data_IF_939285801170
#
_entry.id   IF_939285801170
#
_cell.length_a   1.000
_cell.length_b   1.000
_cell.length_c   1.000
_cell.angle_alpha   90.00
_cell.angle_beta   90.00
_cell.angle_gamma   90.00
#
_symmetry.space_group_name_H-M   'P 1'
#
loop_
_entity.id
_entity.type
_entity.pdbx_description
1 polymer ?
#
# COMPACT_ATOMS: atom_id res chain seq x y z
N UNK A 1 -47.70 79.94 -69.87
CA UNK A 1 -46.56 79.24 -70.51
C UNK A 1 -47.18 77.68 -69.76
N UNK A 2 -47.45 76.59 -70.65
CA UNK A 2 -46.60 75.88 -71.80
C UNK A 2 -45.86 75.17 -70.92
N UNK A 3 -44.92 74.01 -70.27
CA UNK A 3 -44.94 72.12 -70.95
C UNK A 3 -44.62 72.02 -69.74
N UNK A 4 -44.66 70.00 -69.90
CA UNK A 4 -45.52 69.65 -70.64
C UNK A 4 -46.24 68.12 -69.67
N UNK A 5 -47.09 67.62 -69.53
CA UNK A 5 -47.31 66.48 -70.21
C UNK A 5 -46.90 65.03 -69.01
N UNK A 6 -47.68 63.91 -68.53
CA UNK A 6 -48.23 62.68 -69.06
C UNK A 6 -47.52 61.87 -69.16
N UNK A 7 -47.79 60.42 -68.24
CA UNK A 7 -48.81 59.39 -68.85
C UNK A 7 -49.00 58.65 -67.35
N UNK A 8 -50.13 58.19 -67.00
CA UNK A 8 -51.24 56.91 -67.32
C UNK A 8 -50.47 55.47 -67.23
N UNK A 9 -50.81 54.89 -66.92
CA UNK A 9 -52.31 53.95 -66.27
C UNK A 9 -51.84 52.70 -65.32
N UNK A 10 -52.85 52.56 -64.44
CA UNK A 10 -54.24 52.66 -64.12
C UNK A 10 -54.20 50.57 -63.70
N UNK A 11 -55.41 50.17 -63.07
CA UNK A 11 -55.74 48.70 -62.42
C UNK A 11 -55.02 47.95 -61.34
N UNK A 12 -55.04 46.90 -60.94
CA UNK A 12 -56.39 47.02 -60.12
C UNK A 12 -56.49 46.14 -58.61
N UNK A 13 -57.06 46.28 -57.68
CA UNK A 13 -57.49 45.44 -56.77
C UNK A 13 -57.07 44.49 -56.00
N UNK A 14 -57.14 44.40 -54.05
CA UNK A 14 -57.63 43.22 -53.38
C UNK A 14 -56.81 42.39 -52.87
N UNK A 15 -56.94 42.05 -51.74
CA UNK A 15 -57.38 42.48 -50.70
C UNK A 15 -56.67 41.48 -49.59
N UNK A 16 -56.53 42.12 -48.13
CA UNK A 16 -56.66 40.79 -47.19
C UNK A 16 -55.09 40.70 -46.41
N UNK A 17 -55.63 40.71 -45.25
CA UNK A 17 -55.01 39.82 -43.61
C UNK A 17 -53.28 39.85 -43.25
N UNK A 18 -52.86 40.85 -43.07
CA UNK A 18 -52.76 40.51 -41.48
C UNK A 18 -51.29 38.96 -41.61
N UNK A 19 -49.87 39.50 -40.80
CA UNK A 19 -48.93 38.87 -40.19
C UNK A 19 -48.41 39.35 -39.25
N UNK A 20 -48.69 38.84 -38.14
CA UNK A 20 -48.38 39.86 -36.79
C UNK A 20 -46.39 39.44 -36.30
N UNK A 21 -46.21 40.58 -36.02
CA UNK A 21 -44.67 40.41 -35.81
C UNK A 21 -44.42 39.00 -34.30
N UNK A 22 -43.90 38.26 -34.72
CA UNK A 22 -43.39 36.98 -34.09
C UNK A 22 -42.32 37.62 -33.04
N UNK A 23 -42.07 37.94 -31.84
CA UNK A 23 -41.16 37.91 -31.13
C UNK A 23 -40.56 36.46 -31.24
N UNK A 24 -39.36 36.80 -31.68
CA UNK A 24 -38.42 35.27 -31.44
C UNK A 24 -37.86 34.55 -29.87
N UNK A 25 -38.57 34.38 -29.52
CA UNK A 25 -38.46 33.70 -28.28
C UNK A 25 -37.48 32.76 -28.21
N UNK A 26 -36.09 33.29 -27.42
CA UNK A 26 -34.88 32.53 -27.46
C UNK A 26 -35.17 31.74 -26.35
N UNK A 27 -35.67 30.39 -26.25
CA UNK A 27 -35.87 29.30 -25.31
C UNK A 27 -34.51 29.40 -24.99
N UNK A 28 -34.24 30.03 -23.88
CA UNK A 28 -32.75 28.85 -23.35
C UNK A 28 -33.30 27.70 -22.42
N UNK A 29 -33.47 26.61 -23.62
CA UNK A 29 -33.17 25.58 -22.88
C UNK A 29 -32.00 24.82 -23.60
N UNK A 30 -30.84 25.01 -23.09
CA UNK A 30 -29.58 24.22 -22.72
C UNK A 30 -29.42 23.82 -21.66
N UNK A 31 -29.79 22.22 -21.71
CA UNK A 31 -29.82 21.70 -20.91
C UNK A 31 -28.48 20.85 -21.05
N UNK A 32 -27.59 21.39 -20.35
CA UNK A 32 -26.29 21.34 -20.80
C UNK A 32 -24.89 20.62 -20.64
N UNK A 33 -24.91 19.65 -20.82
CA UNK A 33 -23.76 18.88 -20.63
C UNK A 33 -22.69 19.34 -19.53
N UNK A 34 -22.73 18.84 -18.48
CA UNK A 34 -21.69 19.25 -17.18
C UNK A 34 -21.64 17.73 -16.69
N UNK A 35 -20.25 18.04 -16.12
CA UNK A 35 -19.29 17.12 -15.20
C UNK A 35 -18.62 18.20 -14.09
N UNK A 36 -18.41 17.74 -12.98
CA UNK A 36 -17.70 18.40 -12.15
C UNK A 36 -17.11 17.52 -11.29
N UNK A 37 -16.04 17.74 -10.33
CA UNK A 37 -15.78 16.98 -8.85
C UNK A 37 -16.71 18.03 -7.90
N UNK A 38 -16.88 16.70 -7.02
CA UNK A 38 -17.40 17.30 -5.99
C UNK A 38 -17.18 17.86 -4.97
N UNK A 39 -16.88 19.19 -3.77
CA UNK A 39 -16.46 19.30 -2.37
C UNK A 39 -16.19 18.18 -1.69
N UNK A 40 -16.82 17.17 -1.87
CA UNK A 40 -16.44 16.04 -0.69
C UNK A 40 -15.32 15.38 -0.82
N UNK A 41 -14.76 15.63 -2.08
CA UNK A 41 -13.43 14.60 -2.21
C UNK A 41 -12.27 15.13 -1.97
N UNK A 42 -11.58 14.75 -1.17
CA UNK A 42 -10.38 14.60 -0.53
C UNK A 42 -9.14 15.77 -1.05
N UNK A 43 -9.19 17.10 -0.11
CA UNK A 43 -7.96 17.68 -0.86
C UNK A 43 -6.18 17.04 -0.74
N UNK A 44 -6.45 16.29 -0.06
CA UNK A 44 -5.11 15.10 0.27
C UNK A 44 -5.30 13.38 0.66
N UNK A 45 -4.67 13.24 0.25
CA UNK A 45 -4.23 11.52 -0.13
C UNK A 45 -3.40 11.00 0.37
N UNK A 46 -2.91 9.86 1.45
CA UNK A 46 -1.43 9.10 1.18
C UNK A 46 -1.53 8.08 -0.22
N UNK A 47 -0.56 7.85 -0.96
CA UNK A 47 -0.47 7.01 -2.28
C UNK A 47 -0.65 5.84 -1.60
N UNK A 48 -1.05 4.73 -2.32
CA UNK A 48 -0.87 2.93 -1.88
C UNK A 48 -2.71 3.42 -1.83
N UNK A 49 -3.41 4.07 -1.47
CA UNK A 49 -4.60 4.37 -0.81
C UNK A 49 -5.75 4.53 -2.28
N UNK A 50 -6.99 3.74 -1.91
CA UNK A 50 -8.19 4.38 -2.74
C UNK A 50 -8.51 5.84 -2.85
N UNK A 51 -8.45 6.42 -4.33
CA UNK A 51 -8.91 7.79 -3.71
C UNK A 51 -10.02 7.85 -4.62
N UNK A 52 -11.29 8.46 -3.37
CA UNK A 52 -12.90 8.68 -3.83
C UNK A 52 -13.00 9.91 -4.01
N UNK A 53 -13.82 9.68 -5.10
CA UNK A 53 -13.94 10.80 -5.83
C UNK A 53 -15.32 10.80 -6.39
N UNK A 54 -16.58 12.07 -6.11
CA UNK A 54 -17.97 12.37 -6.08
C UNK A 54 -17.64 12.80 -7.48
N UNK A 55 -18.64 12.93 -7.94
CA UNK A 55 -18.49 14.22 -9.67
C UNK A 55 -20.46 13.89 -9.53
N UNK A 56 -20.64 15.35 -9.69
CA UNK A 56 -21.93 15.90 -10.06
C UNK A 56 -21.69 15.90 -11.69
N UNK A 57 -22.96 15.39 -12.45
CA UNK A 57 -23.12 15.52 -13.98
C UNK A 57 -24.59 15.95 -14.04
N UNK A 58 -24.86 16.34 -15.57
CA UNK A 58 -25.72 16.76 -16.01
C UNK A 58 -25.67 16.46 -17.47
N UNK A 59 -26.77 15.45 -18.20
CA UNK A 59 -26.59 14.50 -19.31
C UNK A 59 -25.46 14.58 -20.23
N UNK A 60 -24.44 14.34 -19.72
CA UNK A 60 -23.43 13.61 -20.03
C UNK A 60 -23.24 12.14 -19.89
N UNK A 61 -23.03 11.19 -20.58
CA UNK A 61 -22.84 9.76 -20.82
C UNK A 61 -22.13 8.87 -20.25
N UNK A 62 -20.79 9.74 -20.77
CA UNK A 62 -19.23 9.21 -20.27
C UNK A 62 -18.33 10.42 -20.11
N UNK A 63 -16.70 10.43 -19.14
CA UNK A 63 -16.08 11.20 -19.11
C UNK A 63 -15.05 10.92 -18.63
N UNK A 64 -13.86 11.25 -18.98
CA UNK A 64 -12.78 11.28 -18.96
C UNK A 64 -12.23 11.15 -17.44
N UNK A 65 -11.22 10.94 -16.63
CA UNK A 65 -10.70 11.00 -15.39
C UNK A 65 -9.87 10.91 -15.58
N UNK A 66 -8.55 11.57 -14.93
CA UNK A 66 -6.97 11.99 -15.56
C UNK A 66 -6.45 12.30 -13.98
N UNK A 67 -5.22 11.89 -13.81
CA UNK A 67 -4.72 12.90 -12.61
C UNK A 67 -3.36 13.80 -13.10
N UNK A 68 -3.25 14.58 -13.31
CA UNK A 68 -2.04 14.94 -13.74
C UNK A 68 -1.20 16.31 -12.73
N UNK A 69 0.16 15.91 -12.84
CA UNK A 69 1.28 16.60 -11.96
C UNK A 69 1.99 17.09 -12.47
N UNK A 70 2.49 18.12 -12.89
CA UNK A 70 3.86 18.68 -13.11
C UNK A 70 3.93 18.67 -14.43
N UNK A 71 2.48 18.54 -15.22
CA UNK A 71 2.34 18.60 -16.47
C UNK A 71 1.96 17.15 -17.54
N UNK A 72 2.79 16.57 -17.05
CA UNK A 72 2.48 14.90 -17.17
C UNK A 72 1.45 14.27 -16.66
N UNK A 73 0.46 13.24 -17.49
CA UNK A 73 -0.37 12.72 -16.99
C UNK A 73 0.12 11.47 -16.07
N UNK A 74 -0.35 10.85 -15.11
CA UNK A 74 0.18 10.19 -14.11
C UNK A 74 -1.06 8.55 -14.20
N UNK A 75 -2.21 8.95 -14.35
CA UNK A 75 -3.14 8.19 -14.81
C UNK A 75 -4.31 8.62 -15.25
N UNK A 76 -4.99 8.01 -16.45
CA UNK A 76 -6.10 8.29 -17.24
C UNK A 76 -7.19 7.12 -16.83
N UNK A 77 -8.75 6.80 -16.66
CA UNK A 77 -9.50 6.42 -16.48
C UNK A 77 -10.72 7.15 -17.51
N UNK A 78 -11.94 6.03 -17.93
CA UNK A 78 -12.64 6.51 -18.71
C UNK A 78 -14.08 6.01 -17.82
N UNK A 79 -14.96 6.83 -17.27
CA UNK A 79 -16.01 6.73 -16.61
C UNK A 79 -17.36 6.66 -17.76
N UNK A 80 -17.74 5.90 -17.95
CA UNK A 80 -19.02 5.64 -18.03
C UNK A 80 -20.27 5.65 -16.81
N UNK A 81 -21.88 6.49 -17.12
CA UNK A 81 -23.01 6.44 -16.35
C UNK A 81 -24.09 5.64 -16.94
N UNK A 82 -24.80 4.88 -16.24
CA UNK A 82 -26.03 4.50 -15.75
C UNK A 82 -27.24 5.39 -16.49
N UNK A 83 -27.45 6.17 -17.20
CA UNK A 83 -28.70 6.68 -17.14
C UNK A 83 -28.22 7.71 -16.84
N UNK A 84 -29.44 8.78 -16.55
CA UNK A 84 -29.25 10.36 -15.82
C UNK A 84 -29.08 10.46 -14.61
N UNK A 85 -28.06 9.74 -14.13
CA UNK A 85 -27.40 9.74 -12.88
C UNK A 85 -26.87 11.26 -12.43
N UNK A 86 -27.77 11.98 -11.75
CA UNK A 86 -27.03 13.26 -11.32
C UNK A 86 -25.88 14.00 -10.37
N UNK A 87 -25.61 12.42 -9.26
CA UNK A 87 -24.52 12.46 -8.65
C UNK A 87 -24.20 10.93 -8.57
N UNK A 88 -22.83 10.81 -8.96
CA UNK A 88 -22.15 9.58 -8.88
C UNK A 88 -20.79 9.84 -8.03
N UNK A 89 -20.23 8.32 -7.67
CA UNK A 89 -19.22 8.44 -7.08
C UNK A 89 -18.53 6.94 -7.19
N UNK A 90 -17.23 7.70 -7.92
CA UNK A 90 -16.05 6.30 -8.07
C UNK A 90 -15.18 6.37 -7.09
N UNK A 91 -14.17 5.08 -7.14
CA UNK A 91 -13.02 4.90 -6.18
C UNK A 91 -11.92 4.31 -7.32
N UNK A 92 -10.69 4.88 -7.33
CA UNK A 92 -9.81 4.92 -8.20
C UNK A 92 -8.17 4.97 -7.37
N UNK A 93 -7.85 3.61 -7.85
CA UNK A 93 -6.43 2.72 -7.36
C UNK A 93 -5.42 3.89 -7.62
N UNK A 94 -4.85 4.31 -6.43
CA UNK A 94 -3.54 5.36 -6.59
C UNK A 94 -2.35 4.15 -5.86
N UNK A 95 -1.20 4.02 -6.89
CA UNK A 95 -0.31 3.28 -6.83
C UNK A 95 -0.04 3.98 -5.87
N UNK A 96 1.67 3.14 -5.03
CA UNK A 96 2.28 2.93 -4.14
C UNK A 96 3.50 3.67 -4.67
N UNK A 97 3.22 4.95 -5.53
CA UNK A 97 4.50 5.38 -6.57
C UNK A 97 4.98 6.65 -6.33
N UNK A 98 6.05 6.92 -5.97
CA UNK A 98 6.49 8.26 -4.90
C UNK A 98 6.66 8.97 -6.22
N UNK A 99 6.42 9.18 -7.76
CA UNK A 99 6.43 10.15 -8.28
C UNK A 99 4.81 10.93 -8.76
N UNK A 100 3.75 10.32 -7.44
CA UNK A 100 2.78 10.84 -7.67
C UNK A 100 2.25 11.95 -6.16
N UNK A 101 3.61 11.69 -5.47
CA UNK A 101 3.46 12.33 -4.41
C UNK A 101 4.04 13.89 -4.68
N UNK A 102 3.11 15.23 -3.96
CA UNK A 102 3.33 16.61 -3.88
C UNK A 102 1.72 17.32 -4.39
N UNK A 103 1.76 18.39 -5.04
CA UNK A 103 0.56 18.93 -5.62
C UNK A 103 0.46 18.30 -7.13
N UNK A 104 -1.30 17.98 -7.12
CA UNK A 104 -1.27 17.56 -8.33
C UNK A 104 -2.98 17.81 -8.91
N UNK A 105 -3.26 17.52 -9.98
CA UNK A 105 -4.71 17.96 -10.10
C UNK A 105 -5.62 16.56 -10.56
N UNK A 106 -6.64 16.57 -10.20
CA UNK A 106 -8.02 15.73 -10.61
C UNK A 106 -8.56 16.18 -11.71
N UNK A 107 -8.48 15.47 -13.01
CA UNK A 107 -8.82 16.28 -14.38
C UNK A 107 -10.20 15.44 -14.50
N UNK A 108 -10.97 16.49 -15.14
CA UNK A 108 -12.29 15.56 -15.96
C UNK A 108 -12.20 16.44 -17.13
N UNK A 109 -12.37 15.27 -18.20
CA UNK A 109 -12.44 16.08 -19.55
C UNK A 109 -14.38 15.40 -20.24
N UNK A 110 -15.09 16.07 -21.13
CA UNK A 110 -16.08 15.36 -21.25
C UNK A 110 -16.37 16.90 -22.91
N UNK A 111 -17.64 15.51 -23.42
CA UNK A 111 -17.73 16.84 -24.95
C UNK A 111 -18.87 17.65 -24.57
N UNK A 112 -19.39 18.67 -24.40
CA UNK A 112 -20.43 19.42 -24.63
C UNK A 112 -20.43 20.34 -25.78
N UNK A 113 -21.96 20.44 -26.57
CA UNK A 113 -21.70 21.33 -27.58
C UNK A 113 -20.88 20.99 -28.77
N UNK A 114 -20.30 19.76 -28.82
CA UNK A 114 -19.58 19.22 -29.95
C UNK A 114 -17.73 20.29 -29.41
N UNK A 115 -17.67 20.53 -28.89
CA UNK A 115 -16.42 20.60 -27.35
C UNK A 115 -15.73 19.77 -26.97
N UNK A 116 -14.69 19.95 -26.21
CA UNK A 116 -13.84 19.62 -25.09
C UNK A 116 -14.06 20.25 -24.13
N UNK A 117 -14.58 20.08 -22.87
CA UNK A 117 -14.51 20.96 -21.94
C UNK A 117 -13.84 19.95 -21.08
N UNK A 118 -12.40 20.91 -20.13
CA UNK A 118 -11.51 20.28 -19.33
C UNK A 118 -11.79 21.08 -17.84
N UNK A 119 -12.18 20.13 -16.52
CA UNK A 119 -12.12 20.92 -15.92
C UNK A 119 -10.85 20.39 -14.50
N UNK A 120 -10.16 20.83 -13.68
CA UNK A 120 -9.34 20.29 -12.50
C UNK A 120 -9.28 20.82 -11.08
N UNK A 121 -9.46 20.06 -10.33
CA UNK A 121 -9.64 19.72 -8.94
C UNK A 121 -8.02 19.61 -8.39
N UNK A 122 -7.87 20.30 -7.79
CA UNK A 122 -6.62 20.16 -7.02
C UNK A 122 -6.43 19.37 -5.42
N UNK A 123 -5.47 18.33 -5.39
CA UNK A 123 -5.14 17.32 -4.65
C UNK A 123 -3.62 17.31 -4.28
N UNK A 124 -3.43 17.01 -2.96
CA UNK A 124 -1.99 16.90 -2.47
C UNK A 124 -1.93 15.47 -2.26
N UNK A 125 -0.86 14.63 -2.98
CA UNK A 125 -0.51 13.47 -2.38
C UNK A 125 0.26 13.27 -1.59
N UNK A 126 0.26 12.45 -0.67
CA UNK A 126 0.75 12.67 0.10
C UNK A 126 1.98 11.27 0.55
N UNK A 127 2.95 10.98 1.13
CA UNK A 127 3.73 9.66 1.51
C UNK A 127 3.36 9.12 2.35
N UNK A 128 3.21 7.55 1.56
CA UNK A 128 2.68 6.46 2.99
C UNK A 128 4.06 5.82 3.65
N UNK A 129 4.13 5.76 5.14
CA UNK A 129 4.63 5.00 5.34
C UNK A 129 4.01 3.13 6.18
N UNK A 130 3.66 2.59 5.14
CA UNK A 130 2.70 1.56 5.82
C UNK A 130 2.96 0.73 6.18
N UNK A 131 2.32 0.62 7.44
CA UNK A 131 3.02 -0.35 8.55
C UNK A 131 2.42 -2.05 8.42
N UNK A 132 2.33 -3.01 8.57
CA UNK A 132 2.09 -4.32 8.46
C UNK A 132 2.30 -4.85 10.31
N UNK A 133 1.23 -5.04 10.80
CA UNK A 133 1.38 -5.78 12.04
C UNK A 133 1.06 -7.34 11.86
N UNK A 134 1.68 -8.58 12.54
CA UNK A 134 1.29 -9.75 12.96
C UNK A 134 0.18 -9.96 14.15
N UNK A 135 -0.55 -10.37 14.37
CA UNK A 135 -1.35 -10.96 15.26
C UNK A 135 -2.47 -12.09 15.66
N UNK A 136 -2.20 -12.96 16.63
CA UNK A 136 -3.10 -14.05 16.49
C UNK A 136 -2.74 -14.85 17.65
N UNK A 137 -2.86 -16.20 18.08
CA UNK A 137 -3.22 -16.91 19.14
C UNK A 137 -1.89 -17.43 19.48
N UNK A 138 -1.08 -17.62 18.19
CA UNK A 138 0.14 -18.46 17.75
C UNK A 138 1.55 -17.48 18.29
N UNK A 139 1.13 -15.95 17.77
CA UNK A 139 1.95 -14.85 18.66
C UNK A 139 2.01 -14.72 19.85
N UNK A 140 3.25 -13.74 20.41
CA UNK A 140 3.27 -12.68 21.70
C UNK A 140 1.76 -12.00 22.07
N UNK A 141 1.35 -11.82 20.55
CA UNK A 141 0.38 -10.70 20.68
C UNK A 141 -0.83 -11.18 21.55
N UNK A 142 -1.11 -12.33 21.28
CA UNK A 142 -2.55 -12.85 21.17
C UNK A 142 -3.34 -12.65 20.47
N UNK A 143 -4.75 -12.93 20.14
CA UNK A 143 -5.97 -12.15 19.53
C UNK A 143 -6.14 -10.65 19.77
N UNK A 144 -5.37 -9.70 20.49
CA UNK A 144 -5.59 -8.49 20.55
C UNK A 144 -4.94 -7.68 19.82
N UNK A 145 -5.45 -6.80 18.46
CA UNK A 145 -4.57 -5.88 17.47
C UNK A 145 -4.37 -4.50 18.23
N UNK A 146 -4.52 -4.14 19.70
CA UNK A 146 -3.20 -3.13 20.05
C UNK A 146 -1.98 -3.75 20.90
N UNK A 147 -2.09 -4.95 20.81
CA UNK A 147 -0.20 -6.17 21.26
C UNK A 147 -0.25 -6.11 19.35
N UNK A 148 -0.56 -6.29 18.85
CA UNK A 148 -0.22 -6.55 17.23
C UNK A 148 1.51 -6.43 17.43
N UNK A 149 1.87 -7.08 16.91
CA UNK A 149 3.91 -6.74 16.77
C UNK A 149 3.84 -6.27 14.94
N UNK A 150 4.67 -5.27 15.44
CA UNK A 150 5.15 -4.36 13.74
C UNK A 150 6.20 -5.83 13.17
N UNK A 151 6.05 -5.19 11.33
CA UNK A 151 6.96 -5.74 10.95
C UNK A 151 7.49 -5.01 10.42
N UNK A 152 8.68 -5.26 10.19
CA UNK A 152 9.72 -4.80 8.78
C UNK A 152 9.21 -4.76 7.81
N UNK A 153 9.72 -3.46 7.24
CA UNK A 153 9.90 -3.73 5.13
C UNK A 153 11.29 -4.44 5.16
N UNK A 154 11.14 -5.52 4.25
CA UNK A 154 12.76 -6.42 3.97
C UNK A 154 13.41 -5.93 2.53
N UNK A 155 12.40 -5.19 1.72
CA UNK A 155 12.65 -4.85 0.72
C UNK A 155 12.73 -3.32 0.29
N UNK A 156 13.89 -2.58 0.60
CA UNK A 156 13.78 -1.36 0.89
C UNK A 156 12.98 -0.17 -0.38
N UNK A 157 12.91 -0.52 -1.60
CA UNK A 157 12.42 -0.08 -2.83
C UNK A 157 10.73 -0.48 -2.33
N UNK A 158 10.37 -1.63 -1.74
CA UNK A 158 8.86 -2.18 -1.76
C UNK A 158 8.28 -1.34 -0.18
N UNK A 159 7.08 -0.51 -0.51
CA UNK A 159 6.50 -0.44 0.44
C UNK A 159 4.85 -1.68 0.75
N UNK A 160 5.31 -2.76 0.22
CA UNK A 160 3.86 -3.91 0.10
C UNK A 160 4.40 -4.89 0.67
N UNK A 161 5.69 -5.41 1.34
CA UNK A 161 6.83 -6.25 1.69
C UNK A 161 6.88 -6.52 3.02
N UNK A 162 6.85 -7.25 3.77
CA UNK A 162 7.00 -7.13 5.35
C UNK A 162 7.45 -8.34 5.57
N UNK A 163 8.26 -7.96 7.02
CA UNK A 163 9.01 -9.32 7.25
C UNK A 163 9.32 -9.18 8.97
N UNK A 164 8.97 -10.54 10.09
CA UNK A 164 9.10 -10.38 11.11
C UNK A 164 9.58 -11.63 11.37
N UNK A 165 11.07 -11.98 12.87
CA UNK A 165 11.06 -13.11 13.16
C UNK A 165 10.36 -13.39 14.25
N UNK A 166 9.63 -14.46 14.74
CA UNK A 166 8.32 -14.45 15.84
C UNK A 166 8.99 -16.16 16.08
N UNK A 167 8.33 -16.39 17.29
CA UNK A 167 7.98 -17.39 17.95
C UNK A 167 6.19 -17.92 17.68
N UNK A 168 6.11 -18.88 16.83
CA UNK A 168 4.95 -19.47 16.50
C UNK A 168 4.66 -20.63 17.35
N UNK A 169 3.35 -20.56 17.84
CA UNK A 169 2.78 -21.81 17.68
C UNK A 169 1.82 -23.08 17.14
N UNK A 170 1.48 -24.23 17.25
CA UNK A 170 1.23 -24.74 15.76
C UNK A 170 -0.54 -24.85 16.66
N UNK A 171 -0.96 -24.61 17.55
CA UNK A 171 -1.75 -24.43 18.21
C UNK A 171 -2.29 -23.03 18.32
N UNK A 172 -3.12 -21.88 17.91
CA UNK A 172 -3.69 -20.54 18.00
C UNK A 172 -3.75 -19.68 16.68
N UNK A 173 -3.28 -19.72 15.54
CA UNK A 173 -3.48 -18.91 14.58
C UNK A 173 -3.18 -17.66 14.42
N UNK A 174 -2.95 -16.95 13.17
CA UNK A 174 -2.51 -15.97 13.12
C UNK A 174 -3.15 -14.77 11.82
N UNK A 175 -3.03 -13.90 11.96
CA UNK A 175 -3.38 -12.75 10.48
C UNK A 175 -2.45 -11.81 10.66
N UNK A 176 -2.43 -10.90 9.96
CA UNK A 176 -1.92 -9.99 9.36
C UNK A 176 -2.59 -8.44 9.54
N UNK A 177 -2.21 -7.70 10.30
CA UNK A 177 -3.12 -6.70 9.93
C UNK A 177 -2.42 -4.97 9.14
N UNK A 178 -2.81 -4.12 8.63
CA UNK A 178 -2.49 -2.48 8.42
C UNK A 178 -2.66 -1.82 9.18
N UNK A 179 -2.94 -2.13 10.67
CA UNK A 179 -3.27 -1.06 12.03
C UNK A 179 -2.95 -1.96 13.02
N UNK A 180 -2.60 -1.23 14.18
CA UNK A 180 -2.93 -1.95 15.41
C UNK A 180 -3.82 -1.64 16.40
N UNK A 181 -5.24 -1.07 15.42
CA UNK A 181 -6.13 -0.26 16.78
C UNK A 181 -6.95 -1.64 16.56
N UNK A 182 -7.78 -1.90 15.06
CA UNK A 182 -8.90 -2.84 15.20
C UNK A 182 -8.51 -3.69 14.13
N UNK A 183 -9.22 -4.35 13.44
CA UNK A 183 -9.14 -5.92 12.54
C UNK A 183 -9.41 -5.05 11.33
N UNK A 184 -9.72 -3.77 11.11
CA UNK A 184 -9.87 -3.34 9.69
C UNK A 184 -9.33 -3.33 8.59
N UNK A 185 -9.19 -4.01 7.57
CA UNK A 185 -8.46 -4.51 6.19
C UNK A 185 -7.45 -5.77 6.90
N UNK A 186 -7.75 -6.23 7.70
CA UNK A 186 -6.65 -7.45 7.80
C UNK A 186 -6.39 -8.81 7.36
N UNK A 187 -5.65 -9.32 6.75
CA UNK A 187 -5.83 -10.45 6.06
C UNK A 187 -5.86 -11.88 6.48
N UNK A 188 -6.50 -12.93 5.98
CA UNK A 188 -6.04 -13.98 6.53
C UNK A 188 -5.83 -15.32 5.77
N UNK A 189 -5.71 -16.42 5.36
CA UNK A 189 -5.87 -17.35 4.90
C UNK A 189 -6.23 -17.36 3.24
N UNK A 190 -5.17 -17.41 2.50
CA UNK A 190 -5.99 -17.85 1.43
C UNK A 190 -6.35 -18.93 1.13
N UNK A 191 -7.14 -18.96 -0.06
CA UNK A 191 -8.03 -20.47 -1.22
C UNK A 191 -6.82 -21.36 -1.66
N UNK A 192 -5.49 -20.97 -1.49
CA UNK A 192 -4.04 -21.95 -2.32
C UNK A 192 -3.18 -22.04 -1.01
N UNK A 193 -1.88 -22.63 -0.82
CA UNK A 193 -0.93 -22.58 0.34
C UNK A 193 -0.12 -22.05 -0.06
N UNK A 194 0.50 -20.96 0.87
CA UNK A 194 1.47 -19.33 0.35
C UNK A 194 0.45 -18.61 -0.12
N UNK A 195 -1.05 -18.37 -0.11
CA UNK A 195 -1.62 -16.67 -0.53
C UNK A 195 -2.17 -16.58 0.90
N UNK A 196 -2.71 -15.42 1.15
CA UNK A 196 -3.49 -14.53 2.12
C UNK A 196 -4.88 -14.24 1.54
N UNK A 197 -5.56 -13.50 1.96
CA UNK A 197 -7.22 -13.20 1.53
C UNK A 197 -7.18 -11.54 2.47
N UNK A 198 -7.85 -10.84 2.01
CA UNK A 198 -8.70 -9.44 2.15
C UNK A 198 -10.00 -9.78 2.68
N UNK A 199 -10.26 -10.97 2.59
CA UNK A 199 -12.36 -11.53 3.38
C UNK A 199 -11.50 -11.27 4.31
N UNK A 200 -12.49 -10.96 5.34
CA UNK A 200 -12.79 -10.33 6.87
C UNK A 200 -13.06 -12.17 7.53
N UNK A 201 -14.30 -12.79 6.69
CA UNK A 201 -14.39 -14.08 7.75
C UNK A 201 -12.87 -14.99 6.93
N UNK A 202 -12.17 -14.76 6.38
CA UNK A 202 -10.83 -15.26 5.95
C UNK A 202 -10.70 -16.46 7.41
N UNK A 203 -9.83 -17.70 7.21
CA UNK A 203 -9.31 -18.48 8.20
C UNK A 203 -8.48 -17.54 8.93
N UNK A 204 -7.68 -18.44 9.91
CA UNK A 204 -6.48 -18.02 10.56
C UNK A 204 -5.22 -18.97 9.95
N UNK A 205 -4.21 -18.30 9.52
CA UNK A 205 -2.85 -18.62 9.01
C UNK A 205 -2.47 -19.68 10.53
N UNK A 206 -1.94 -20.88 9.49
CA UNK A 206 -1.16 -21.45 10.96
C UNK A 206 0.43 -22.37 10.54
N UNK A 207 1.25 -22.73 11.33
CA UNK A 207 2.52 -23.47 11.11
C UNK A 207 2.21 -25.07 11.92
N UNK A 208 2.95 -25.71 11.02
CA UNK A 208 2.98 -27.31 11.77
C UNK A 208 3.11 -27.96 12.98
N UNK A 209 4.24 -27.14 13.45
CA UNK A 209 4.87 -26.94 14.92
C UNK A 209 5.45 -25.50 15.21
N UNK A 210 5.06 -26.17 16.79
CA UNK A 210 5.85 -24.90 17.62
C UNK A 210 7.62 -24.29 17.40
N UNK A 211 7.67 -23.51 16.49
CA UNK A 211 8.94 -23.21 16.52
C UNK A 211 9.31 -21.92 16.46
N UNK A 212 10.58 -21.22 15.99
CA UNK A 212 10.70 -19.89 15.74
C UNK A 212 10.69 -19.77 14.13
N UNK A 213 10.40 -18.70 13.86
CA UNK A 213 10.21 -18.06 12.32
C UNK A 213 10.16 -17.16 11.90
N UNK A 214 11.14 -17.45 10.54
CA UNK A 214 11.04 -15.98 9.55
C UNK A 214 9.61 -16.15 9.10
N UNK A 215 8.88 -14.94 8.99
CA UNK A 215 7.27 -14.82 8.44
C UNK A 215 7.75 -13.61 7.53
N UNK A 216 7.30 -13.76 6.31
CA UNK A 216 6.97 -12.15 5.35
C UNK A 216 6.05 -12.82 4.70
N UNK A 217 5.21 -11.76 4.14
CA UNK A 217 4.25 -11.72 3.53
C UNK A 217 4.18 -10.43 2.32
N UNK A 218 3.93 -10.37 1.64
CA UNK A 218 3.55 -9.35 0.05
C UNK A 218 2.28 -8.81 0.16
N UNK A 219 1.23 -7.71 0.24
CA UNK A 219 0.25 -7.45 0.81
C UNK A 219 -0.43 -6.99 -1.09
N UNK A 220 -0.18 -6.77 -1.90
CA UNK A 220 0.12 -6.59 -3.51
C UNK A 220 0.34 -8.07 -4.37
N UNK A 221 0.91 -8.90 -3.97
CA UNK A 221 1.01 -10.27 -4.50
C UNK A 221 0.00 -11.19 -3.64
N UNK A 222 -0.27 -10.73 -2.59
CA UNK A 222 -1.07 -11.68 -1.63
C UNK A 222 -0.91 -12.93 -1.21
N UNK A 223 0.55 -12.71 -1.50
CA UNK A 223 1.03 -14.17 -0.75
C UNK A 223 2.06 -13.74 0.55
N UNK A 224 2.25 -15.04 1.44
CA UNK A 224 2.86 -15.04 2.25
C UNK A 224 3.93 -16.54 2.96
N UNK A 225 5.01 -16.48 3.42
CA UNK A 225 6.00 -17.30 3.18
C UNK A 225 6.65 -17.34 4.95
N UNK A 226 6.48 -19.06 5.39
CA UNK A 226 6.72 -19.12 6.85
C UNK A 226 8.15 -20.15 6.24
N UNK A 227 9.06 -19.83 7.09
CA UNK A 227 10.63 -20.57 7.20
C UNK A 227 10.69 -20.79 8.79
N UNK A 228 10.93 -21.81 9.22
CA UNK A 228 11.43 -21.99 10.86
C UNK A 228 12.95 -21.91 10.77
N UNK A 229 13.55 -21.42 11.66
CA UNK A 229 14.96 -20.81 11.90
C UNK A 229 15.54 -21.97 13.28
N UNK A 230 16.47 -22.20 12.73
CA UNK A 230 17.59 -22.82 13.91
C UNK A 230 18.82 -22.01 13.53
N UNK A 231 19.11 -21.32 14.58
CA UNK A 231 20.40 -20.31 14.76
C UNK A 231 21.59 -21.50 15.12
N UNK A 232 22.80 -20.81 14.53
CA UNK A 232 23.87 -21.35 15.17
C UNK A 232 24.80 -19.92 15.06
N UNK A 233 26.38 -20.21 15.78
CA UNK A 233 27.48 -19.30 15.62
C UNK A 233 28.75 -20.03 14.74
N UNK A 234 28.85 -19.06 13.82
CA UNK A 234 29.76 -19.66 13.19
C UNK A 234 30.98 -18.60 12.90
N UNK A 235 32.40 -19.27 12.22
CA UNK A 235 33.72 -17.81 12.49
C UNK A 235 35.08 -18.64 12.72
N UNK A 236 35.89 -18.23 12.70
CA UNK A 236 37.39 -18.41 12.37
C UNK A 236 37.37 -18.53 14.25
N UNK A 237 36.66 -17.89 15.11
CA UNK A 237 36.80 -18.09 16.36
C UNK A 237 35.92 -19.54 17.24
N UNK A 238 35.42 -20.17 16.09
CA UNK A 238 34.76 -21.18 16.23
C UNK A 238 35.27 -22.15 16.63
N UNK A 239 35.17 -23.83 16.99
CA UNK A 239 35.54 -25.02 16.68
C UNK A 239 35.84 -25.44 15.15
N UNK A 240 35.00 -24.77 14.63
CA UNK A 240 34.44 -25.17 12.94
C UNK A 240 35.18 -24.15 12.08
N UNK A 241 35.27 -22.87 12.24
CA UNK A 241 36.04 -22.04 11.45
C UNK A 241 34.56 -21.45 10.70
N UNK A 242 35.01 -21.17 9.34
CA UNK A 242 33.67 -20.87 8.53
C UNK A 242 33.08 -21.74 7.22
N UNK A 243 33.37 -23.13 7.93
CA UNK A 243 33.00 -24.44 7.43
C UNK A 243 31.71 -24.60 7.71
N UNK A 244 31.49 -24.89 9.19
CA UNK A 244 29.87 -25.19 9.36
C UNK A 244 29.25 -24.66 10.73
N UNK A 245 28.01 -24.28 11.42
CA UNK A 245 27.81 -23.38 11.95
C UNK A 245 27.90 -24.86 13.63
N UNK A 246 28.18 -24.01 15.02
CA UNK A 246 27.73 -24.65 15.74
C UNK A 246 26.71 -24.39 16.24
N UNK A 247 25.59 -25.18 16.63
CA UNK A 247 24.35 -25.32 16.71
C UNK A 247 23.95 -24.29 18.44
N UNK A 248 23.33 -23.29 18.20
CA UNK A 248 22.44 -22.51 19.52
C UNK A 248 20.88 -23.18 20.22
N UNK A 249 20.60 -23.24 21.44
CA UNK A 249 19.30 -23.58 21.53
C UNK A 249 18.55 -22.62 21.84
N UNK A 250 17.38 -23.45 21.04
CA UNK A 250 16.50 -21.78 21.51
C UNK A 250 16.05 -21.73 23.18
N UNK A 251 15.70 -20.88 23.73
CA UNK A 251 15.76 -20.29 24.97
C UNK A 251 14.20 -19.83 25.37
N UNK A 252 12.93 -19.56 24.42
CA UNK A 252 12.10 -18.97 24.41
C UNK A 252 10.74 -19.33 24.29
N UNK A 253 9.87 -18.32 23.69
CA UNK A 253 8.47 -18.93 23.37
C UNK A 253 7.93 -17.58 22.95
N UNK A 254 6.43 -17.36 22.89
CA UNK A 254 5.73 -16.41 22.82
C UNK A 254 6.08 -15.45 23.48
N UNK A 255 6.71 -13.84 22.86
CA UNK A 255 6.87 -12.88 23.48
C UNK A 255 8.59 -13.12 24.05
N UNK A 256 9.57 -14.23 23.66
CA UNK A 256 10.40 -14.32 24.21
C UNK A 256 11.45 -15.09 23.15
N UNK A 257 12.75 -14.08 22.44
CA UNK A 257 13.19 -14.73 21.32
C UNK A 257 14.62 -15.13 21.51
N UNK A 258 15.05 -15.49 22.31
CA UNK A 258 16.61 -15.68 22.76
C UNK A 258 16.52 -17.20 22.54
N UNK A 259 18.39 -16.82 21.89
CA UNK A 259 19.08 -17.84 21.51
C UNK A 259 20.59 -18.28 22.10
N UNK A 260 20.66 -19.29 22.99
CA UNK A 260 21.76 -19.35 23.84
C UNK A 260 22.66 -19.93 23.45
N UNK A 261 23.94 -20.26 23.56
CA UNK A 261 24.85 -21.52 24.04
C UNK A 261 26.21 -21.15 24.51
N UNK A 262 26.72 -22.28 24.77
CA UNK A 262 28.00 -22.07 25.77
C UNK A 262 29.65 -22.74 24.90
N UNK A 263 30.07 -22.53 24.50
CA UNK A 263 31.07 -22.66 23.75
C UNK A 263 32.79 -22.07 24.03
N UNK A 264 33.25 -22.82 24.00
CA UNK A 264 35.30 -22.62 23.59
C UNK A 264 35.23 -21.85 22.26
N UNK A 265 35.82 -20.59 22.78
CA UNK A 265 36.36 -19.31 21.32
C UNK A 265 37.85 -19.21 21.52
N UNK A 266 38.35 -18.89 20.67
CA UNK A 266 39.96 -18.55 20.18
C UNK A 266 39.80 -16.93 20.06
N UNK A 267 40.56 -16.26 19.61
CA UNK A 267 40.78 -14.96 18.96
C UNK A 267 40.62 -14.94 17.87
N UNK A 268 39.42 -14.27 17.36
CA UNK A 268 39.12 -14.15 15.73
C UNK A 268 37.87 -13.76 15.95
N UNK A 269 36.69 -14.25 14.63
CA UNK A 269 35.43 -13.47 14.83
C UNK A 269 34.52 -14.32 14.59
N UNK A 270 33.21 -14.34 14.86
CA UNK A 270 32.14 -14.83 14.92
C UNK A 270 31.08 -13.80 13.91
N UNK A 271 30.15 -14.82 13.17
CA UNK A 271 28.22 -14.23 13.33
C UNK A 271 27.68 -15.63 13.49
N UNK A 272 26.48 -15.05 13.83
CA UNK A 272 24.94 -15.86 14.20
C UNK A 272 24.44 -16.10 12.73
N UNK A 273 24.18 -17.60 12.17
CA UNK A 273 23.34 -17.91 11.17
C UNK A 273 22.74 -18.38 10.79
N UNK A 274 21.68 -18.64 10.75
CA UNK A 274 20.40 -19.64 10.91
C UNK A 274 20.75 -20.36 9.54
N UNK A 275 20.39 -21.68 9.70
CA UNK A 275 19.96 -23.03 9.12
C UNK A 275 21.35 -23.27 8.17
N UNK A 276 22.12 -23.22 8.58
CA UNK A 276 23.45 -23.44 8.24
C UNK A 276 23.51 -22.45 6.68
N UNK A 277 23.22 -21.65 6.21
CA UNK A 277 22.76 -20.83 4.82
C UNK A 277 22.78 -19.81 5.51
N UNK A 278 23.56 -18.87 4.56
CA UNK A 278 23.60 -17.34 4.60
C UNK A 278 22.67 -16.31 4.36
N UNK A 279 21.49 -16.18 3.79
CA UNK A 279 20.44 -15.66 3.38
C UNK A 279 19.92 -14.97 4.45
N UNK A 280 20.20 -15.78 6.11
CA UNK A 280 19.67 -15.15 7.28
C UNK A 280 21.28 -15.47 8.11
N UNK A 281 21.53 -14.51 8.27
CA UNK A 281 22.54 -14.17 9.44
C UNK A 281 22.42 -12.86 9.98
N UNK A 282 23.23 -12.92 10.90
CA UNK A 282 23.23 -11.58 11.65
C UNK A 282 24.46 -10.90 12.72
N UNK A 283 24.86 -9.95 12.45
CA UNK A 283 26.20 -9.07 12.84
C UNK A 283 25.73 -8.22 13.58
N UNK A 284 26.99 -7.46 13.64
CA UNK A 284 26.78 -5.29 14.22
C UNK A 284 27.49 -5.60 15.66
N UNK A 285 26.87 -4.83 16.78
CA UNK A 285 27.97 -5.02 18.03
C UNK A 285 26.44 -5.64 18.63
N UNK A 286 27.14 -6.07 20.12
CA UNK A 286 26.14 -6.79 21.31
C UNK A 286 25.29 -5.92 21.36
N UNK A 287 25.11 -4.76 21.78
CA UNK A 287 24.06 -3.67 21.99
C UNK A 287 23.73 -3.33 20.56
N UNK A 288 23.66 -3.67 19.33
CA UNK A 288 22.56 -3.46 18.17
C UNK A 288 23.35 -4.75 16.95
N UNK A 289 22.36 -5.83 17.09
CA UNK A 289 22.82 -6.65 15.80
C UNK A 289 21.50 -6.25 15.05
N UNK A 290 22.13 -6.48 13.88
CA UNK A 290 21.28 -6.66 12.63
C UNK A 290 21.20 -7.23 11.62
N UNK A 291 20.52 -8.10 10.51
CA UNK A 291 20.57 -8.66 9.77
C UNK A 291 21.82 -8.24 8.62
N UNK A 292 22.01 -9.49 8.34
CA UNK A 292 23.42 -8.90 7.40
C UNK A 292 24.30 -7.99 8.33
N UNK A 293 24.24 -7.90 9.19
CA UNK A 293 25.64 -7.11 9.91
C UNK A 293 26.94 -7.73 10.14
N UNK A 294 27.82 -6.52 10.24
CA UNK A 294 29.26 -6.55 10.58
C UNK A 294 29.84 -8.20 11.53
N UNK A 295 30.75 -8.77 11.04
CA UNK A 295 31.36 -10.21 12.27
C UNK A 295 31.43 -9.49 13.70
N UNK A 296 31.46 -10.16 14.61
CA UNK A 296 31.49 -10.00 15.60
C UNK A 296 32.32 -10.10 16.19
N UNK A 297 33.78 -9.68 16.93
CA UNK A 297 35.48 -9.50 17.40
C UNK A 297 35.22 -10.45 18.93
N UNK A 298 36.12 -11.27 18.51
CA UNK A 298 36.54 -12.45 19.86
C UNK A 298 37.79 -12.05 19.71
N UNK A 299 38.52 -11.46 21.03
CA UNK A 299 39.83 -11.03 21.54
C UNK A 299 40.57 -11.85 22.38
N UNK A 300 39.82 -12.81 23.21
CA UNK A 300 40.62 -13.68 24.25
C UNK A 300 40.37 -15.38 24.38
N UNK A 301 41.23 -16.17 24.02
CA UNK A 301 40.73 -17.63 24.32
C UNK A 301 39.61 -17.69 25.24
N UNK A 302 38.76 -18.81 25.49
CA UNK A 302 38.47 -19.37 26.91
C UNK A 302 36.84 -19.65 26.06
N UNK A 303 36.36 -20.13 27.77
CA UNK A 303 34.58 -20.62 27.50
C UNK A 303 33.53 -19.43 27.78
N UNK A 304 32.90 -19.24 26.71
CA UNK A 304 31.90 -18.08 27.03
C UNK A 304 30.41 -18.70 27.50
N UNK A 305 29.61 -17.75 27.86
CA UNK A 305 27.75 -18.29 27.54
C UNK A 305 27.48 -16.93 26.50
N UNK A 306 27.07 -17.33 25.53
CA UNK A 306 26.25 -16.21 24.59
C UNK A 306 25.15 -16.08 24.33
N UNK A 307 24.31 -14.74 24.22
CA UNK A 307 23.09 -15.35 24.30
C UNK A 307 22.69 -14.34 22.76
N UNK A 308 21.77 -14.39 21.99
CA UNK A 308 20.82 -13.88 20.60
C UNK A 308 19.36 -13.59 20.94
N UNK A 309 19.18 -12.60 21.20
CA UNK A 309 17.94 -11.94 21.69
C UNK A 309 17.32 -11.53 19.89
N UNK A 310 16.19 -11.48 19.55
CA UNK A 310 15.68 -11.30 18.34
C UNK A 310 14.55 -10.92 18.69
N UNK A 311 14.06 -9.94 19.67
CA UNK A 311 12.97 -9.12 19.84
C UNK A 311 12.76 -8.53 19.07
N UNK A 312 11.59 -8.45 17.87
CA UNK A 312 11.42 -7.39 17.03
C UNK A 312 11.22 -6.22 17.42
N UNK A 313 12.20 -5.23 16.68
CA UNK A 313 12.28 -3.53 17.20
C UNK A 313 14.38 -3.66 17.34
N UNK A 314 14.36 -4.26 18.35
CA UNK A 314 15.84 -4.18 19.12
C UNK A 314 16.67 -5.61 19.49
N UNK A 315 17.02 -6.19 18.04
CA UNK A 315 17.93 -7.48 18.38
C UNK A 315 19.27 -7.03 18.88
N UNK A 316 19.84 -8.05 20.19
CA UNK A 316 20.66 -7.84 20.55
C UNK A 316 21.61 -9.20 21.16
N UNK A 317 22.98 -9.17 21.78
CA UNK A 317 23.90 -10.69 21.82
C UNK A 317 24.67 -9.90 23.33
N UNK A 318 24.34 -11.05 23.92
CA UNK A 318 25.41 -11.02 25.17
C UNK A 318 26.67 -12.10 24.53
N UNK A 319 27.67 -11.78 25.27
CA UNK A 319 29.05 -12.32 24.74
C UNK A 319 29.81 -12.45 26.47
N UNK A 320 29.77 -13.15 27.12
CA UNK A 320 30.25 -13.18 28.17
C UNK A 320 31.19 -14.54 28.53
N UNK A 321 32.36 -14.08 28.81
CA UNK A 321 33.38 -14.94 28.83
C UNK A 321 33.33 -15.58 30.63
N UNK A 322 33.18 -16.55 30.66
CA UNK A 322 33.94 -17.64 32.14
C UNK A 322 34.76 -17.46 33.24
#
# INVERSE_FOLDING_TARGET
MKTLHKYIAICLCVLFVGGLNACKKVEHTIDDEIVSINESTAASLQIGKKLKVGFITNNVKSFDFAIEKDGETLMTEAVTLEGNQKITEREFDIPLDESYIGEANLIVSYQSGGQTITKKHPITFLESTPAMYIVGGSTGAGWEPSNATLMSLYDAESKTKFEIFEYLTADGGFKFLPTNIDWAGGFGKGTTAGTISEDEEADNLTVEKNGFYRVRMDSEALTYEVLELKMGIIGDATPTGWDADTDMTFAGGKGTYIWKITINLVPGKIKFRANDDWPINFGGTPSEITHGGADLEITAAGTYDISLDLTPGAYKAVIQKK
#
